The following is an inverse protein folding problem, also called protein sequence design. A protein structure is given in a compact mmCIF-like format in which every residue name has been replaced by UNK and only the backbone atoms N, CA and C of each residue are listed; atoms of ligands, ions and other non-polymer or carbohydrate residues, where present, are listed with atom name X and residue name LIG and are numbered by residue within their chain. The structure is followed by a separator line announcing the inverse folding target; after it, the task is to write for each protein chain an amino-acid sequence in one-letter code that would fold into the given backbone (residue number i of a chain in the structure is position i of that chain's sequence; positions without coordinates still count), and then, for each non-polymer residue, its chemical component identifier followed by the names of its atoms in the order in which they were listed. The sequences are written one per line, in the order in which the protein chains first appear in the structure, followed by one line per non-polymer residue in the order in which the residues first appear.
data_IF_291217956193
#
_entry.id   IF_291217956193
#
_cell.length_a   1.000
_cell.length_b   1.000
_cell.length_c   1.000
_cell.angle_alpha   90.00
_cell.angle_beta   90.00
_cell.angle_gamma   90.00
#
_symmetry.space_group_name_H-M   'P 1'
#
loop_
_entity.id
_entity.type
_entity.pdbx_description
1 polymer ?
#
# COMPACT_ATOMS: atom_id res chain seq x y z
N UNK A 1 47.87 -47.39 -6.28
CA UNK A 1 46.41 -47.55 -6.70
C UNK A 1 46.27 -46.20 -6.44
N UNK A 2 45.93 -45.40 -6.90
CA UNK A 2 45.22 -44.05 -7.10
C UNK A 2 43.28 -44.00 -8.19
N UNK A 3 42.93 -44.19 -7.75
CA UNK A 3 41.78 -43.33 -8.89
C UNK A 3 40.39 -43.78 -8.24
N UNK A 4 39.49 -43.70 -7.04
CA UNK A 4 38.79 -43.42 -6.35
C UNK A 4 38.51 -42.13 -5.71
N UNK A 5 39.09 -41.40 -5.85
CA UNK A 5 38.75 -39.82 -5.61
C UNK A 5 37.95 -38.55 -6.14
N UNK A 6 38.31 -39.48 -7.57
CA UNK A 6 37.45 -38.31 -8.83
C UNK A 6 35.68 -38.40 -8.78
N UNK A 7 35.41 -39.67 -8.52
CA UNK A 7 34.29 -39.93 -8.58
C UNK A 7 33.20 -39.56 -7.97
N UNK A 8 33.17 -39.41 -6.46
CA UNK A 8 32.63 -39.08 -4.98
C UNK A 8 32.68 -37.71 -5.77
N UNK A 9 33.32 -36.86 -6.24
CA UNK A 9 33.18 -35.19 -6.48
C UNK A 9 32.33 -34.63 -6.95
N UNK A 10 32.27 -35.53 -8.56
CA UNK A 10 31.55 -35.76 -9.07
C UNK A 10 29.80 -35.20 -8.70
N UNK A 11 29.56 -36.98 -7.93
CA UNK A 11 28.37 -37.30 -7.57
C UNK A 11 27.79 -36.23 -6.57
N UNK A 12 28.69 -35.66 -5.39
CA UNK A 12 28.45 -34.53 -4.68
C UNK A 12 27.92 -33.47 -5.40
N UNK A 13 28.44 -33.34 -6.33
CA UNK A 13 28.18 -31.36 -6.99
C UNK A 13 26.95 -31.68 -8.03
N UNK A 14 26.25 -33.19 -8.27
CA UNK A 14 25.22 -33.43 -8.62
C UNK A 14 24.26 -33.52 -7.58
N UNK A 15 24.34 -33.87 -6.58
CA UNK A 15 23.50 -34.17 -5.37
C UNK A 15 23.10 -32.13 -5.21
N UNK A 16 23.82 -31.78 -4.96
CA UNK A 16 23.80 -30.16 -4.32
C UNK A 16 22.83 -29.56 -5.46
N UNK A 17 23.57 -29.76 -6.79
CA UNK A 17 22.42 -28.81 -8.00
C UNK A 17 20.60 -29.46 -7.81
N UNK A 18 20.61 -30.20 -7.49
CA UNK A 18 19.63 -31.34 -7.18
C UNK A 18 18.52 -30.44 -6.34
N UNK A 19 19.72 -30.48 -4.73
CA UNK A 19 18.76 -29.55 -3.98
C UNK A 19 18.62 -28.11 -4.36
N UNK A 20 19.38 -27.40 -4.73
CA UNK A 20 19.35 -26.17 -5.32
C UNK A 20 18.46 -25.64 -6.20
N UNK A 21 18.24 -26.93 -7.07
CA UNK A 21 16.98 -27.14 -7.55
C UNK A 21 15.66 -27.22 -6.83
N UNK A 22 15.69 -28.39 -6.21
CA UNK A 22 14.17 -28.56 -5.37
C UNK A 22 13.88 -27.27 -4.40
N UNK A 23 15.20 -26.45 -3.65
CA UNK A 23 14.59 -25.34 -3.07
C UNK A 23 13.89 -23.94 -3.76
N UNK A 24 14.40 -23.66 -5.17
CA UNK A 24 14.01 -22.83 -6.26
C UNK A 24 12.73 -23.19 -6.42
N UNK A 25 12.62 -24.63 -6.39
CA UNK A 25 11.10 -24.99 -6.84
C UNK A 25 10.14 -24.89 -5.44
N UNK A 26 10.43 -25.02 -4.63
CA UNK A 26 9.57 -24.80 -3.55
C UNK A 26 9.44 -23.25 -3.24
N UNK A 27 10.78 -22.35 -2.93
CA UNK A 27 10.75 -20.89 -3.12
C UNK A 27 9.44 -20.39 -4.36
N UNK A 28 9.41 -20.47 -5.65
CA UNK A 28 8.62 -20.06 -6.73
C UNK A 28 7.51 -20.35 -6.27
N UNK A 29 7.10 -21.51 -5.79
CA UNK A 29 5.85 -22.16 -5.24
C UNK A 29 5.32 -21.16 -4.14
N UNK A 30 6.33 -20.90 -2.85
CA UNK A 30 6.19 -19.87 -1.88
C UNK A 30 5.67 -18.98 -2.46
N UNK A 31 6.14 -17.99 -3.68
CA UNK A 31 6.15 -16.86 -3.87
C UNK A 31 4.87 -16.97 -4.60
N UNK A 32 4.58 -17.81 -5.19
CA UNK A 32 3.06 -18.26 -5.99
C UNK A 32 2.03 -17.84 -5.20
N UNK A 33 2.44 -18.80 -4.06
CA UNK A 33 1.38 -18.83 -3.01
C UNK A 33 1.16 -17.87 -2.34
N UNK A 34 2.13 -16.62 -1.76
CA UNK A 34 1.87 -15.43 -1.55
C UNK A 34 1.27 -14.19 -2.63
N UNK A 35 1.82 -14.12 -3.62
CA UNK A 35 1.09 -13.63 -4.70
C UNK A 35 -0.25 -13.29 -5.18
N UNK A 36 -1.00 -14.50 -4.57
CA UNK A 36 -2.28 -14.68 -5.13
C UNK A 36 -2.89 -14.65 -3.80
N UNK A 37 -2.41 -14.34 -2.69
CA UNK A 37 -2.81 -13.84 -1.00
C UNK A 37 -4.51 -12.95 -1.15
N UNK A 38 -4.23 -12.18 -2.16
CA UNK A 38 -5.27 -10.96 -2.48
C UNK A 38 -6.53 -11.51 -3.17
N UNK A 39 -5.77 -12.65 -4.16
CA UNK A 39 -7.01 -13.08 -5.21
C UNK A 39 -8.20 -13.80 -4.37
N UNK A 40 -7.88 -14.58 -3.28
CA UNK A 40 -8.85 -15.68 -2.69
C UNK A 40 -9.85 -14.56 -2.24
N UNK A 41 -9.68 -13.64 -1.63
CA UNK A 41 -10.84 -12.73 -1.46
C UNK A 41 -12.04 -12.04 -2.21
N UNK A 42 -11.37 -12.11 -3.74
CA UNK A 42 -12.26 -11.56 -4.76
C UNK A 42 -13.28 -12.48 -5.14
N UNK A 43 -12.73 -13.95 -4.66
CA UNK A 43 -13.87 -15.12 -5.37
C UNK A 43 -14.62 -15.47 -4.47
N UNK A 44 -14.83 -15.08 -3.19
CA UNK A 44 -16.43 -14.99 -2.13
C UNK A 44 -17.49 -14.40 -2.96
N UNK A 45 -18.73 -14.94 -4.08
CA UNK A 45 -19.58 -14.85 -4.18
C UNK A 45 -20.69 -14.02 -3.94
N UNK A 46 -20.66 -13.49 -2.60
CA UNK A 46 -21.81 -13.10 -1.77
C UNK A 46 -21.68 -11.58 -0.98
N UNK A 47 -20.74 -10.97 -1.70
CA UNK A 47 -20.63 -9.61 -0.55
C UNK A 47 -20.53 -8.73 -1.87
N UNK A 48 -20.83 -7.08 -1.65
CA UNK A 48 -20.49 -6.74 -3.09
C UNK A 48 -19.76 -6.27 -2.92
N UNK A 49 -18.74 -5.44 -4.28
CA UNK A 49 -17.34 -5.34 -4.46
C UNK A 49 -16.59 -4.71 -3.68
N UNK A 50 -17.24 -3.74 -3.06
CA UNK A 50 -16.67 -2.96 -1.97
C UNK A 50 -16.80 -3.16 -0.72
N UNK A 51 -17.29 -3.94 -0.12
CA UNK A 51 -16.76 -4.48 1.34
C UNK A 51 -15.66 -4.76 2.38
N UNK A 52 -15.32 -3.81 2.65
CA UNK A 52 -13.70 -3.94 3.20
C UNK A 52 -13.36 -4.98 4.32
N UNK A 53 -12.77 -5.62 4.30
CA UNK A 53 -12.29 -6.79 4.82
C UNK A 53 -12.23 -6.18 6.94
N UNK A 54 -13.15 -6.77 7.63
CA UNK A 54 -12.99 -6.00 8.39
C UNK A 54 -12.04 -6.16 9.32
N UNK A 55 -11.62 -5.33 10.31
CA UNK A 55 -10.68 -5.33 11.06
C UNK A 55 -10.89 -5.26 12.54
N UNK A 56 -9.66 -5.63 13.27
CA UNK A 56 -10.00 -6.30 15.06
C UNK A 56 -9.71 -5.33 15.66
N UNK A 57 -8.40 -4.48 14.97
CA UNK A 57 -7.34 -3.59 15.83
C UNK A 57 -7.30 -2.40 15.17
N UNK A 58 -6.87 -1.08 15.52
CA UNK A 58 -6.29 0.10 14.73
C UNK A 58 -4.95 0.36 15.96
N UNK A 59 -5.00 1.01 16.65
CA UNK A 59 -3.49 0.81 17.70
C UNK A 59 -3.02 0.20 18.09
N UNK A 60 -3.58 -0.97 18.79
CA UNK A 60 -2.94 -1.87 19.41
C UNK A 60 -2.65 -3.27 18.41
N UNK A 61 -1.40 -3.95 19.02
CA UNK A 61 -0.74 -4.93 18.19
C UNK A 61 -1.36 -6.58 18.97
N UNK A 62 -2.15 -7.03 17.85
CA UNK A 62 -2.70 -8.25 18.79
C UNK A 62 -1.46 -9.60 19.26
N UNK A 63 -2.13 -10.28 19.91
CA UNK A 63 -0.78 -11.35 20.39
C UNK A 63 -0.57 -12.28 18.94
N UNK A 64 -1.25 -12.58 18.03
CA UNK A 64 -1.26 -13.35 17.26
C UNK A 64 -0.46 -12.42 16.03
N UNK A 65 -0.89 -11.11 15.78
CA UNK A 65 0.20 -10.32 15.13
C UNK A 65 1.60 -10.33 15.35
N UNK A 66 1.62 -9.91 16.78
CA UNK A 66 2.65 -9.85 17.21
C UNK A 66 3.69 -11.31 16.86
N UNK A 67 2.63 -12.35 17.43
CA UNK A 67 3.36 -13.72 16.89
C UNK A 67 4.01 -13.61 15.45
N UNK A 68 3.32 -13.02 14.36
CA UNK A 68 3.26 -13.05 12.98
C UNK A 68 4.75 -12.14 12.76
N UNK A 69 4.78 -10.79 13.27
CA UNK A 69 5.74 -9.98 13.17
C UNK A 69 7.05 -10.69 13.42
N UNK A 70 7.43 -11.36 14.68
CA UNK A 70 8.05 -12.15 15.42
C UNK A 70 8.84 -13.57 14.69
N UNK A 71 7.90 -13.84 13.89
CA UNK A 71 7.90 -14.87 12.53
C UNK A 71 9.15 -13.98 11.14
N UNK A 72 8.46 -13.09 10.86
CA UNK A 72 8.95 -12.03 9.62
C UNK A 72 10.43 -11.43 10.13
N UNK A 73 10.59 -11.48 11.56
CA UNK A 73 12.43 -10.96 11.74
C UNK A 73 13.04 -11.84 11.76
N UNK A 74 12.36 -12.92 12.52
CA UNK A 74 13.31 -13.65 12.78
C UNK A 74 14.02 -14.87 11.53
N UNK A 75 12.61 -15.06 10.15
CA UNK A 75 13.07 -15.30 8.92
C UNK A 75 14.00 -14.48 8.42
N UNK A 76 13.78 -12.98 8.50
CA UNK A 76 15.10 -12.04 7.80
C UNK A 76 15.78 -11.83 7.98
N UNK A 77 16.30 -12.63 9.53
CA UNK A 77 17.42 -12.68 10.27
C UNK A 77 18.33 -13.74 9.76
N UNK A 78 17.51 -14.67 9.99
CA UNK A 78 18.01 -16.28 9.47
C UNK A 78 18.80 -15.79 8.03
N UNK A 79 17.77 -15.48 6.96
CA UNK A 79 18.07 -15.37 5.75
C UNK A 79 18.82 -14.30 5.37
N UNK A 80 19.30 -13.40 6.03
CA UNK A 80 20.40 -12.32 6.14
C UNK A 80 21.64 -12.62 6.38
N UNK A 81 21.74 -13.55 7.88
CA UNK A 81 22.83 -14.48 8.28
C UNK A 81 23.70 -15.48 7.16
N UNK A 82 22.33 -15.99 6.89
CA UNK A 82 22.83 -17.58 6.05
C UNK A 82 23.60 -17.46 4.81
N UNK A 83 22.58 -15.95 4.12
CA UNK A 83 22.88 -16.03 2.53
C UNK A 83 24.64 -15.34 2.04
N UNK A 84 25.06 -14.82 3.39
CA UNK A 84 26.52 -14.43 3.44
C UNK A 84 27.66 -16.33 3.66
N UNK A 85 26.91 -16.56 4.60
CA UNK A 85 27.62 -18.07 4.60
C UNK A 85 27.43 -19.17 3.32
N UNK A 86 26.00 -18.90 2.39
CA UNK A 86 25.88 -19.77 1.81
C UNK A 86 26.92 -19.00 0.06
N UNK A 87 26.95 -17.44 0.13
CA UNK A 87 27.80 -17.35 -0.99
C UNK A 87 29.37 -17.66 -0.76
N UNK A 88 29.46 -17.75 0.71
CA UNK A 88 31.21 -17.45 0.40
C UNK A 88 31.66 -19.31 0.32
N UNK A 89 30.84 -19.72 1.03
CA UNK A 89 31.37 -21.84 1.40
C UNK A 89 30.62 -22.11 0.22
N UNK A 90 29.14 -21.68 -0.67
CA UNK A 90 28.83 -22.18 -1.43
C UNK A 90 29.91 -22.51 -3.18
N UNK A 91 30.85 -21.37 -2.84
CA UNK A 91 31.74 -20.91 -4.10
C UNK A 91 32.81 -22.14 -3.81
N UNK A 92 33.11 -22.40 -2.76
CA UNK A 92 34.42 -23.29 -2.17
C UNK A 92 34.24 -24.71 -1.65
N UNK A 93 32.83 -25.18 -1.42
CA UNK A 93 32.60 -26.41 -0.91
C UNK A 93 31.20 -26.49 -0.86
N UNK A 94 31.03 -27.60 -2.01
CA UNK A 94 29.49 -27.68 -2.87
C UNK A 94 28.45 -28.71 -1.79
N UNK A 95 29.38 -29.48 -0.73
CA UNK A 95 28.64 -30.02 0.13
C UNK A 95 27.82 -29.14 1.68
N UNK A 96 29.10 -28.08 1.78
CA UNK A 96 28.70 -27.39 2.71
C UNK A 96 27.40 -25.95 2.47
N UNK A 97 27.40 -26.04 1.29
CA UNK A 97 26.86 -24.93 0.40
C UNK A 97 24.85 -25.84 0.32
N UNK A 98 25.05 -27.16 0.11
CA UNK A 98 23.68 -28.02 0.52
C UNK A 98 22.62 -27.36 1.85
N UNK A 99 23.47 -27.47 3.24
CA UNK A 99 22.87 -27.20 4.64
C UNK A 99 22.57 -25.72 4.40
N UNK A 100 23.43 -25.13 4.37
CA UNK A 100 22.48 -23.24 3.82
C UNK A 100 21.70 -23.69 2.97
N UNK A 101 21.41 -24.09 1.73
CA UNK A 101 20.23 -23.85 0.84
C UNK A 101 19.02 -24.54 1.79
N UNK A 102 19.07 -25.71 2.70
CA UNK A 102 18.22 -25.90 2.99
C UNK A 102 17.64 -25.17 4.42
N UNK A 103 18.75 -24.25 5.33
CA UNK A 103 18.91 -23.05 6.16
C UNK A 103 18.16 -21.84 5.21
N UNK A 104 18.22 -21.76 4.20
CA UNK A 104 17.45 -20.67 3.62
C UNK A 104 16.11 -20.75 3.18
N UNK A 105 15.99 -22.20 3.28
CA UNK A 105 14.88 -22.73 2.78
C UNK A 105 13.72 -22.77 4.05
N UNK A 106 14.00 -23.32 4.84
CA UNK A 106 13.65 -23.28 6.22
C UNK A 106 13.43 -21.43 6.94
N UNK A 107 13.97 -20.60 6.60
CA UNK A 107 13.86 -19.07 6.45
C UNK A 107 12.94 -18.45 5.96
N UNK A 108 12.84 -19.06 4.64
CA UNK A 108 11.86 -18.70 3.67
C UNK A 108 10.13 -18.96 3.92
N UNK A 109 10.87 -20.75 4.25
CA UNK A 109 9.14 -20.86 5.08
C UNK A 109 8.53 -20.27 6.13
N UNK A 110 9.46 -19.67 6.73
CA UNK A 110 9.07 -18.88 8.46
C UNK A 110 8.58 -17.42 7.69
N UNK A 111 9.41 -16.96 7.03
CA UNK A 111 8.78 -15.39 6.00
C UNK A 111 7.30 -15.72 5.53
N UNK A 112 7.01 -17.03 4.73
CA UNK A 112 5.78 -16.85 3.93
C UNK A 112 4.68 -17.16 5.03
N UNK A 113 5.41 -18.10 6.14
CA UNK A 113 4.32 -18.77 7.22
C UNK A 113 3.60 -16.86 7.92
N UNK A 114 4.80 -16.04 8.22
CA UNK A 114 4.04 -14.94 8.89
C UNK A 114 3.15 -14.10 8.11
N UNK A 115 3.35 -14.12 6.74
CA UNK A 115 2.86 -13.56 5.44
C UNK A 115 1.47 -14.18 5.75
N UNK A 116 1.18 -15.53 5.80
CA UNK A 116 -0.13 -16.31 6.04
C UNK A 116 -1.29 -15.79 7.17
N UNK A 117 -0.29 -16.26 8.04
CA UNK A 117 -1.26 -15.25 9.21
C UNK A 117 -1.84 -14.45 9.45
N UNK A 118 -1.18 -13.08 8.74
CA UNK A 118 -1.46 -12.02 8.56
C UNK A 118 -2.16 -11.66 7.63
N UNK A 119 -2.60 -12.85 6.58
CA UNK A 119 -3.90 -12.58 5.94
C UNK A 119 -5.27 -13.72 6.30
N UNK A 120 -5.05 -14.15 7.70
CA UNK A 120 -6.18 -14.74 8.15
C UNK A 120 -7.39 -13.68 8.84
N UNK A 121 -8.26 -14.09 8.45
CA UNK A 121 -9.51 -13.06 8.47
C UNK A 121 -9.70 -12.81 10.35
N UNK A 122 -9.35 -13.53 11.13
CA UNK A 122 -9.27 -13.52 12.63
C UNK A 122 -8.01 -12.66 13.56
N UNK A 123 -6.77 -12.42 12.62
CA UNK A 123 -5.80 -11.63 13.23
C UNK A 123 -6.23 -9.91 12.85
N UNK A 124 -7.67 -10.10 12.09
CA UNK A 124 -8.16 -8.53 11.83
C UNK A 124 -7.17 -7.63 10.99
N UNK A 125 -5.96 -7.77 10.57
CA UNK A 125 -5.52 -6.67 9.45
C UNK A 125 -5.85 -6.16 8.29
N UNK A 126 -5.68 -4.67 8.51
CA UNK A 126 -6.41 -3.94 7.04
C UNK A 126 -5.83 -4.10 5.92
N UNK A 127 -6.28 -4.08 4.67
CA UNK A 127 -5.47 -4.18 3.37
C UNK A 127 -4.27 -3.75 3.25
N UNK A 128 -4.10 -2.19 3.81
CA UNK A 128 -3.08 -1.56 4.03
C UNK A 128 -1.31 -2.47 4.72
N UNK A 129 -1.71 -3.11 5.53
CA UNK A 129 -0.68 -4.03 6.50
C UNK A 129 -0.50 -5.13 5.78
N UNK A 130 -1.92 -6.13 5.08
CA UNK A 130 -1.42 -7.01 4.55
C UNK A 130 -0.62 -6.84 3.24
N UNK A 131 -0.98 -6.08 2.36
CA UNK A 131 -0.30 -5.30 1.39
C UNK A 131 1.31 -4.90 1.53
N UNK A 132 1.74 -4.43 3.05
CA UNK A 132 3.04 -3.85 3.23
C UNK A 132 3.78 -5.21 3.32
N UNK A 133 2.79 -6.17 4.43
CA UNK A 133 3.68 -7.48 4.52
C UNK A 133 4.34 -8.12 3.20
N UNK A 134 3.59 -8.75 2.26
CA UNK A 134 3.04 -9.48 1.11
C UNK A 134 4.25 -8.78 -0.07
N UNK A 135 4.40 -7.54 -0.05
CA UNK A 135 5.10 -6.76 -0.88
C UNK A 135 6.35 -7.16 0.03
N UNK A 136 7.24 -6.71 1.00
CA UNK A 136 8.32 -7.28 1.91
C UNK A 136 8.64 -8.81 1.43
N UNK A 137 7.42 -9.76 1.87
CA UNK A 137 7.88 -10.95 1.51
C UNK A 137 8.32 -11.41 0.44
N UNK A 138 7.54 -11.06 -0.63
CA UNK A 138 7.48 -11.15 -1.88
C UNK A 138 9.32 -10.53 -2.17
N UNK A 139 9.50 -9.36 -1.98
CA UNK A 139 10.84 -9.10 -2.12
C UNK A 139 11.95 -9.70 -1.73
N UNK A 140 11.90 -10.08 -0.58
CA UNK A 140 12.88 -11.46 0.18
C UNK A 140 12.80 -12.19 -0.84
N UNK A 141 11.50 -13.44 -1.05
CA UNK A 141 11.80 -14.48 -1.59
C UNK A 141 12.47 -14.55 -3.25
N UNK A 142 12.14 -12.72 -4.01
CA UNK A 142 12.79 -13.18 -5.03
C UNK A 142 14.25 -13.05 -5.04
N UNK A 143 14.59 -12.23 -3.78
CA UNK A 143 16.19 -12.04 -3.68
C UNK A 143 17.06 -13.27 -3.22
N UNK A 144 16.39 -14.13 -2.79
CA UNK A 144 16.33 -15.35 -2.26
C UNK A 144 16.80 -16.57 -3.62
N UNK A 145 15.30 -16.58 -4.43
CA UNK A 145 15.02 -17.45 -5.16
C UNK A 145 16.79 -16.62 -6.50
N UNK A 146 16.87 -15.56 -6.34
CA UNK A 146 17.90 -15.22 -7.29
C UNK A 146 19.23 -15.11 -7.52
N UNK A 147 19.47 -15.29 -5.92
CA UNK A 147 20.48 -16.05 -5.09
C UNK A 147 20.76 -17.40 -5.38
N UNK A 148 19.85 -18.14 -5.25
CA UNK A 148 19.75 -19.47 -5.42
C UNK A 148 19.85 -20.05 -6.59
N UNK A 149 19.04 -19.51 -7.49
CA UNK A 149 19.13 -20.06 -8.77
C UNK A 149 20.58 -19.42 -10.41
N UNK A 150 21.23 -18.61 -8.90
CA UNK A 150 22.91 -18.38 -9.47
C UNK A 150 23.66 -19.31 -9.45
N UNK A 151 23.67 -19.65 -8.34
CA UNK A 151 24.53 -21.05 -7.93
C UNK A 151 24.18 -22.25 -8.77
N UNK A 152 22.77 -22.24 -9.07
CA UNK A 152 22.47 -23.67 -10.18
C UNK A 152 23.02 -22.74 -11.62
N UNK A 153 22.71 -22.47 -11.92
CA UNK A 153 23.29 -21.71 -13.16
C UNK A 153 24.92 -21.86 -13.43
N UNK A 154 25.63 -21.53 -12.17
CA UNK A 154 26.94 -21.44 -11.71
C UNK A 154 27.64 -19.90 -11.92
N UNK A 155 26.78 -18.77 -12.89
CA UNK A 155 27.09 -17.76 -12.74
C UNK A 155 27.53 -16.99 -11.32
N UNK A 156 27.32 -17.51 -10.32
CA UNK A 156 27.78 -17.16 -8.85
C UNK A 156 29.16 -17.23 -8.99
N UNK A 157 29.75 -18.25 -9.41
CA UNK A 157 31.62 -19.07 -9.50
C UNK A 157 31.98 -17.37 -10.44
N UNK A 158 31.28 -17.03 -11.32
CA UNK A 158 32.00 -15.74 -11.91
C UNK A 158 31.63 -14.78 -11.36
N UNK A 159 32.90 -13.87 -11.08
CA UNK A 159 33.38 -13.07 -10.76
C UNK A 159 32.50 -12.72 -9.39
N UNK A 160 32.15 -10.96 -9.25
CA UNK A 160 31.02 -10.64 -7.99
C UNK A 160 29.36 -10.96 -7.92
N UNK A 161 28.94 -11.60 -9.31
CA UNK A 161 27.55 -11.86 -8.87
C UNK A 161 27.23 -12.40 -8.14
N UNK A 162 27.53 -13.30 -7.43
CA UNK A 162 27.21 -13.97 -5.92
C UNK A 162 26.73 -12.64 -4.56
N UNK A 163 27.83 -12.24 -4.98
CA UNK A 163 27.68 -11.03 -3.82
C UNK A 163 27.00 -9.81 -3.74
N UNK A 164 26.74 -9.83 -4.80
CA UNK A 164 25.51 -8.77 -5.14
C UNK A 164 24.40 -8.80 -5.04
N UNK A 165 24.18 -10.45 -5.50
CA UNK A 165 23.14 -10.83 -4.89
C UNK A 165 22.89 -11.21 -4.21
N UNK A 166 23.55 -11.45 -2.94
CA UNK A 166 23.73 -11.37 -1.76
C UNK A 166 23.40 -9.84 -1.24
N UNK A 167 24.00 -9.12 -1.44
CA UNK A 167 23.58 -7.40 -0.76
C UNK A 167 22.22 -7.45 -1.50
N UNK A 168 21.43 -7.85 -2.34
CA UNK A 168 20.01 -7.53 -2.75
C UNK A 168 19.12 -8.47 -1.63
N UNK A 169 19.83 -9.78 -1.21
CA UNK A 169 18.95 -9.86 -0.22
C UNK A 169 19.19 -9.51 1.11
N UNK A 170 20.35 -9.04 1.27
CA UNK A 170 20.53 -7.85 2.59
C UNK A 170 19.53 -6.85 2.83
N UNK A 171 19.44 -5.61 1.28
CA UNK A 171 18.81 -4.72 1.48
C UNK A 171 16.72 -5.44 1.28
N UNK A 172 16.75 -6.46 1.01
CA UNK A 172 15.52 -6.79 1.48
C UNK A 172 15.41 -6.99 2.57
N UNK A 173 16.11 -8.12 3.42
CA UNK A 173 15.78 -7.69 4.62
C UNK A 173 15.37 -6.69 5.81
N UNK A 174 16.63 -6.32 5.38
CA UNK A 174 16.67 -4.85 6.07
C UNK A 174 15.40 -4.16 6.11
N UNK A 175 14.67 -4.07 4.81
CA UNK A 175 13.20 -3.33 4.78
C UNK A 175 12.67 -3.66 5.90
N UNK A 176 12.67 -4.88 6.51
CA UNK A 176 12.16 -5.59 7.40
C UNK A 176 12.46 -4.93 8.61
N UNK A 177 13.83 -5.41 9.05
CA UNK A 177 14.48 -4.98 10.19
C UNK A 177 14.80 -3.94 10.86
N UNK A 178 14.65 -2.79 10.15
CA UNK A 178 14.94 -1.35 10.54
C UNK A 178 13.79 -0.87 10.42
N UNK A 179 13.04 -0.79 8.87
CA UNK A 179 12.44 0.34 8.90
C UNK A 179 10.75 -0.27 8.73
N UNK A 180 10.51 -1.07 9.02
CA UNK A 180 8.93 -1.76 8.99
C UNK A 180 8.00 -1.26 9.88
N UNK A 181 6.91 -0.47 9.23
CA UNK A 181 5.62 -0.12 9.79
C UNK A 181 5.11 -1.18 10.81
N UNK A 182 4.59 -1.75 11.53
CA UNK A 182 4.05 -2.74 12.97
C UNK A 182 2.45 -2.01 12.70
N UNK A 183 1.51 -2.92 12.78
CA UNK A 183 -0.10 -2.21 12.88
C UNK A 183 -0.53 -1.94 11.88
N UNK A 184 -2.25 -1.82 12.12
CA UNK A 184 -3.20 -1.31 11.17
C UNK A 184 -2.47 0.10 10.95
N UNK A 185 -3.06 1.17 12.18
CA UNK A 185 -2.61 2.65 12.29
C UNK A 185 -1.38 2.92 11.30
N UNK A 186 -0.37 2.32 11.87
CA UNK A 186 1.09 2.93 10.63
C UNK A 186 1.14 2.46 9.69
N UNK A 187 0.20 1.07 8.70
CA UNK A 187 0.28 1.08 7.44
C UNK A 187 -0.27 2.16 7.01
N UNK A 188 -1.59 2.12 7.34
CA UNK A 188 -2.60 2.98 6.75
C UNK A 188 -2.21 4.39 7.05
N UNK A 189 -2.34 5.15 7.82
CA UNK A 189 -1.05 6.33 7.57
C UNK A 189 -0.34 6.40 6.20
N UNK A 190 0.96 5.50 6.51
CA UNK A 190 2.23 5.75 5.74
C UNK A 190 1.81 5.10 4.40
N UNK A 191 0.07 4.72 4.05
CA UNK A 191 -0.47 4.79 2.64
C UNK A 191 -1.22 6.08 2.36
N UNK A 192 -1.44 7.17 3.25
CA UNK A 192 -2.40 8.18 3.09
C UNK A 192 -1.25 9.24 3.23
N UNK A 193 0.11 8.88 3.48
CA UNK A 193 1.37 9.75 3.40
C UNK A 193 1.68 9.52 1.90
N UNK A 194 2.03 8.13 1.55
CA UNK A 194 2.17 8.66 0.13
C UNK A 194 1.47 8.89 -0.89
N UNK A 195 -0.13 8.94 -0.48
CA UNK A 195 -0.84 9.79 -1.60
C UNK A 195 -1.08 11.11 -1.20
N UNK A 196 -1.02 11.57 -0.21
CA UNK A 196 -0.86 13.22 -0.01
C UNK A 196 0.78 14.00 -0.66
N UNK A 197 2.05 12.78 -0.62
CA UNK A 197 3.17 13.10 -1.60
C UNK A 197 2.47 13.08 -2.67
N UNK A 198 1.72 11.77 -3.44
CA UNK A 198 1.96 12.26 -5.25
C UNK A 198 0.88 13.17 -5.20
N UNK A 199 -0.27 13.79 -4.32
CA UNK A 199 -0.33 14.56 -4.60
C UNK A 199 -0.23 16.10 -4.55
N UNK A 200 0.95 16.29 -4.00
CA UNK A 200 2.28 17.06 -4.33
C UNK A 200 3.29 17.35 -5.14
N UNK A 201 3.77 16.20 -5.36
CA UNK A 201 4.62 15.94 -6.86
C UNK A 201 3.74 16.18 -8.09
N UNK A 202 2.43 15.76 -8.17
CA UNK A 202 1.47 16.18 -9.27
C UNK A 202 0.62 17.64 -8.77
N UNK A 203 1.01 18.47 -8.05
CA UNK A 203 0.12 19.75 -7.74
C UNK A 203 1.81 20.27 -8.27
N UNK A 204 3.01 20.18 -8.08
CA UNK A 204 4.44 20.85 -8.73
C UNK A 204 4.40 21.02 -10.02
N UNK A 205 3.99 20.26 -10.61
CA UNK A 205 4.00 19.19 -11.80
C UNK A 205 3.24 20.04 -12.55
N UNK A 206 1.73 20.05 -12.30
CA UNK A 206 0.63 20.91 -13.18
C UNK A 206 0.76 22.62 -12.81
N UNK A 207 1.16 23.10 -11.75
CA UNK A 207 1.52 24.26 -11.81
C UNK A 207 2.31 24.76 -12.28
N UNK A 208 3.84 23.95 -12.49
CA UNK A 208 4.96 24.64 -13.51
C UNK A 208 4.30 24.71 -14.91
N UNK A 209 3.68 23.89 -15.26
CA UNK A 209 3.05 24.04 -16.92
C UNK A 209 2.36 25.08 -16.72
N UNK A 210 1.11 25.06 -15.83
CA UNK A 210 0.43 26.32 -15.75
C UNK A 210 1.20 27.75 -15.62
N UNK A 211 2.16 27.67 -15.34
CA UNK A 211 3.01 29.24 -15.21
C UNK A 211 3.78 29.55 -16.39
N UNK A 212 4.20 28.07 -17.04
CA UNK A 212 4.96 28.10 -18.14
C UNK A 212 3.82 28.26 -19.51
N UNK A 213 2.42 28.54 -18.74
CA UNK A 213 1.63 28.53 -20.15
C UNK A 213 1.23 30.23 -19.80
N UNK A 214 1.16 30.60 -19.23
CA UNK A 214 1.06 32.29 -18.32
C UNK A 214 2.31 33.43 -18.81
N UNK A 215 3.66 32.47 -18.90
CA UNK A 215 4.84 33.48 -18.82
C UNK A 215 5.37 33.74 -20.47
N UNK A 216 4.63 32.25 -21.43
CA UNK A 216 4.95 32.56 -22.87
C UNK A 216 4.74 33.57 -23.15
N UNK A 217 3.98 34.79 -23.39
CA UNK A 217 3.58 36.24 -23.90
C UNK A 217 4.63 37.27 -23.90
N UNK A 218 6.08 37.07 -23.21
CA UNK A 218 6.55 38.43 -22.87
C UNK A 218 7.87 38.39 -22.77
N UNK A 219 8.68 37.30 -23.20
CA UNK A 219 9.79 37.43 -23.42
C UNK A 219 10.66 35.85 -23.94
N UNK A 220 11.47 35.84 -24.94
CA UNK A 220 12.03 34.89 -25.25
C UNK A 220 11.88 34.07 -26.15
N UNK A 221 13.04 33.86 -27.45
CA UNK A 221 12.66 32.71 -28.55
C UNK A 221 13.10 31.57 -28.29
N UNK A 222 12.05 31.03 -27.14
CA UNK A 222 12.42 29.68 -26.91
C UNK A 222 11.67 28.74 -27.98
N UNK A 223 11.95 27.51 -28.49
CA UNK A 223 11.48 27.04 -29.22
C UNK A 223 10.96 25.88 -28.64
N UNK A 224 10.10 26.39 -27.66
CA UNK A 224 8.83 25.44 -26.86
C UNK A 224 7.65 24.95 -28.01
N UNK A 225 8.05 23.51 -28.20
CA UNK A 225 6.58 22.99 -28.59
C UNK A 225 4.99 23.77 -28.11
N UNK A 226 4.73 24.15 -29.31
CA UNK A 226 3.22 24.34 -28.15
C UNK A 226 1.90 23.77 -28.63
N UNK A 227 2.37 22.26 -28.89
CA UNK A 227 1.60 21.31 -28.42
C UNK A 227 1.89 20.99 -26.93
N UNK A 228 2.77 21.12 -25.93
CA UNK A 228 3.55 21.20 -24.79
C UNK A 228 2.67 22.57 -23.72
N UNK A 229 1.84 23.35 -24.03
CA UNK A 229 1.54 24.87 -23.00
C UNK A 229 -0.09 24.12 -22.95
N UNK A 230 -0.62 24.72 -22.34
CA UNK A 230 -2.38 25.11 -22.34
C UNK A 230 -2.56 26.60 -23.02
N UNK A 231 -3.21 26.44 -24.02
CA UNK A 231 -4.28 27.24 -24.71
C UNK A 231 -4.94 28.26 -23.17
N UNK A 232 -5.11 29.51 -23.74
CA UNK A 232 -5.78 30.39 -22.79
C UNK A 232 -6.94 30.09 -22.58
N UNK A 233 -8.25 29.15 -23.18
CA UNK A 233 -9.45 28.70 -22.51
C UNK A 233 -9.02 27.42 -22.03
N UNK A 234 -7.97 27.03 -22.24
CA UNK A 234 -7.55 25.55 -21.13
C UNK A 234 -6.84 25.87 -19.73
N UNK A 235 -6.73 26.85 -19.90
CA UNK A 235 -5.78 27.63 -18.33
C UNK A 235 -6.94 27.65 -17.17
N UNK A 236 -8.10 27.81 -17.62
CA UNK A 236 -9.29 28.05 -16.65
C UNK A 236 -9.46 26.58 -15.81
N UNK A 237 -9.51 25.79 -17.00
CA UNK A 237 -10.36 24.05 -17.07
C UNK A 237 -8.80 23.19 -15.59
N UNK A 238 -7.63 23.96 -16.14
CA UNK A 238 -6.21 22.97 -15.79
C UNK A 238 -6.52 23.75 -13.89
N UNK A 239 -6.39 25.30 -13.94
CA UNK A 239 -6.41 25.72 -12.93
C UNK A 239 -7.29 25.20 -11.81
N UNK A 240 -8.71 25.12 -11.98
CA UNK A 240 -9.82 24.35 -11.17
C UNK A 240 -9.59 23.46 -11.24
N UNK A 241 -9.31 22.09 -12.23
CA UNK A 241 -8.65 20.31 -11.95
C UNK A 241 -7.62 20.59 -10.64
N UNK A 242 -6.47 21.30 -10.95
CA UNK A 242 -5.24 21.42 -9.87
C UNK A 242 -5.79 21.99 -8.63
N UNK A 243 -6.95 23.12 -8.28
CA UNK A 243 -7.22 23.09 -7.05
C UNK A 243 -8.47 21.89 -6.30
N UNK A 244 -8.95 21.29 -7.46
CA UNK A 244 -9.69 19.82 -6.86
C UNK A 244 -8.70 19.06 -6.62
N UNK A 245 -7.44 18.62 -6.93
CA UNK A 245 -6.54 18.27 -6.59
C UNK A 245 -5.63 18.61 -4.77
N UNK A 246 -5.70 19.77 -4.92
CA UNK A 246 -5.13 20.55 -3.70
C UNK A 246 -6.66 20.15 -2.37
N UNK A 247 -7.88 19.63 -3.15
CA UNK A 247 -8.95 19.35 -1.89
C UNK A 247 -8.73 17.70 -1.73
N UNK A 248 -8.19 17.21 -2.66
CA UNK A 248 -7.60 15.63 -2.56
C UNK A 248 -6.32 15.68 -1.41
N UNK A 249 -5.73 16.13 -1.43
CA UNK A 249 -4.78 16.77 -0.46
C UNK A 249 -5.47 16.91 0.97
N UNK A 250 -5.96 17.54 0.84
CA UNK A 250 -7.22 18.25 2.19
C UNK A 250 -7.74 17.33 3.11
N UNK A 251 -8.76 16.45 2.14
CA UNK A 251 -9.45 15.81 2.07
C UNK A 251 -8.50 14.29 3.18
N UNK A 252 -7.97 13.95 2.84
CA UNK A 252 -6.90 12.94 3.10
C UNK A 252 -6.22 12.93 4.70
N UNK A 253 -5.54 14.48 4.40
CA UNK A 253 -4.84 15.20 5.86
C UNK A 253 -6.24 15.00 6.94
N UNK A 254 -7.24 15.59 6.61
CA UNK A 254 -8.93 15.31 7.35
C UNK A 254 -8.96 14.12 7.92
N UNK A 255 -9.07 12.76 6.98
CA UNK A 255 -9.24 11.82 7.26
C UNK A 255 -8.17 11.36 7.86
N UNK A 256 -6.66 11.47 8.10
CA UNK A 256 -6.03 11.03 9.14
C UNK A 256 -6.36 11.67 10.14
N UNK A 257 -6.56 12.76 10.34
CA UNK A 257 -6.92 13.27 12.12
C UNK A 257 -8.42 12.86 12.16
N UNK A 258 -9.82 12.16 11.39
CA UNK A 258 -10.77 12.07 11.90
C UNK A 258 -10.19 10.22 12.26
N UNK A 259 -9.66 9.67 11.50
CA UNK A 259 -9.45 8.59 12.16
C UNK A 259 -8.60 8.22 13.59
N UNK A 260 -7.93 9.04 13.53
CA UNK A 260 -7.32 9.27 15.17
C UNK A 260 -7.99 9.97 16.05
N UNK A 261 -9.36 10.44 15.63
CA UNK A 261 -10.71 11.04 16.64
C UNK A 261 -11.24 9.41 17.36
N UNK A 262 -11.59 8.71 16.23
CA UNK A 262 -11.85 7.54 16.53
C UNK A 262 -11.49 6.36 16.75
N UNK A 263 -9.68 6.32 16.67
CA UNK A 263 -8.89 5.47 17.37
C UNK A 263 -9.18 5.86 19.02
N UNK A 264 -8.91 6.94 19.33
CA UNK A 264 -8.95 7.35 20.65
C UNK A 264 -10.21 7.03 21.56
N UNK A 265 -11.58 7.29 20.40
CA UNK A 265 -12.47 6.38 21.12
C UNK A 265 -12.44 4.99 21.61
N UNK A 266 -12.02 4.15 20.28
CA UNK A 266 -11.65 2.87 20.48
C UNK A 266 -10.72 2.11 22.06
N UNK A 267 -9.44 3.26 22.13
CA UNK A 267 -9.13 2.93 23.56
C UNK A 267 -9.99 3.22 24.69
N UNK A 268 -10.91 4.35 24.50
CA UNK A 268 -11.30 4.44 25.75
C UNK A 268 -13.18 3.51 26.03
N UNK A 269 -13.09 2.51 24.41
CA UNK A 269 -13.93 1.92 24.88
C UNK A 269 -13.35 0.18 25.30
N UNK A 270 -12.06 0.39 25.11
CA UNK A 270 -11.20 -1.40 25.34
C UNK A 270 -11.20 -1.25 27.09
N UNK A 271 -11.13 0.07 27.50
CA UNK A 271 -10.53 0.59 29.19
C UNK A 271 -11.84 0.22 29.86
N UNK A 272 -12.91 0.30 29.21
CA UNK A 272 -14.50 0.35 29.79
C UNK A 272 -14.67 -1.24 29.31
N UNK A 273 -14.51 -2.07 28.83
CA UNK A 273 -14.33 -3.66 28.50
C UNK A 273 -13.65 -4.19 29.95
N UNK A 274 -12.77 -3.59 29.95
CA UNK A 274 -11.70 -4.10 31.15
C UNK A 274 -11.63 -3.67 32.29
N UNK A 275 -12.52 -2.94 32.16
CA UNK A 275 -13.11 -2.20 33.97
C UNK A 275 -14.78 -2.91 34.49
N UNK A 276 -15.01 -3.08 33.72
CA UNK A 276 -16.70 -3.90 33.54
C UNK A 276 -16.28 -5.23 33.66
N UNK A 277 -14.99 -5.83 33.63
CA UNK A 277 -14.85 -7.76 33.80
C UNK A 277 -15.73 -8.21 35.58
N UNK A 278 -16.13 -7.21 35.95
CA UNK A 278 -16.38 -7.19 37.28
C UNK A 278 -17.95 -7.18 38.16
N UNK A 279 -18.89 -6.80 36.34
CA UNK A 279 -20.26 -6.66 36.66
C UNK A 279 -20.73 -7.49 35.86
N UNK A 280 -21.68 -7.83 36.45
CA UNK A 280 -22.80 -8.94 35.16
C UNK A 280 -23.74 -8.58 34.62
N UNK A 281 -23.14 -7.26 33.97
CA UNK A 281 -23.98 -6.83 32.85
C UNK A 281 -23.28 -6.87 31.77
N UNK A 282 -23.35 -8.29 31.15
CA UNK A 282 -23.63 -8.76 29.71
C UNK A 282 -24.16 -7.59 28.84
N UNK A 283 -25.79 -7.04 28.86
CA UNK A 283 -25.71 -6.47 27.70
C UNK A 283 -24.76 -5.38 27.67
N UNK A 284 -24.19 -4.26 28.62
CA UNK A 284 -23.56 -3.14 28.51
C UNK A 284 -22.22 -3.69 27.48
N UNK A 285 -21.60 -5.13 28.06
CA UNK A 285 -20.43 -5.85 27.45
C UNK A 285 -20.83 -5.67 25.43
N UNK A 286 -22.05 -6.38 25.71
CA UNK A 286 -22.22 -6.82 24.30
C UNK A 286 -22.42 -5.14 23.28
N UNK A 287 -22.89 -4.39 24.05
CA UNK A 287 -23.15 -2.78 23.15
C UNK A 287 -21.95 -2.17 23.13
N UNK A 288 -20.87 -2.74 24.01
CA UNK A 288 -19.67 -1.73 23.96
C UNK A 288 -18.45 -2.59 22.69
N UNK A 289 -19.08 -3.57 22.57
CA UNK A 289 -18.45 -4.58 21.67
C UNK A 289 -18.95 -4.03 20.45
N UNK A 290 -19.90 -4.11 20.60
CA UNK A 290 -20.85 -4.11 18.56
C UNK A 290 -20.04 -2.05 18.20
N UNK A 291 -20.27 -2.09 19.49
CA UNK A 291 -19.70 -0.18 18.89
C UNK A 291 -17.77 -0.16 18.79
N UNK A 292 -17.74 -0.95 19.42
CA UNK A 292 -16.14 -0.86 19.13
C UNK A 292 -15.87 -1.46 17.45
N UNK A 293 -16.35 -2.99 17.14
CA UNK A 293 -16.64 -3.04 15.86
C UNK A 293 -16.95 -2.23 14.82
N UNK A 294 -17.99 -0.77 15.26
CA UNK A 294 -18.36 -0.01 14.07
C UNK A 294 -17.57 0.95 13.84
N UNK A 295 -16.95 1.27 15.03
CA UNK A 295 -15.91 2.17 15.23
C UNK A 295 -14.59 1.40 13.97
N UNK A 296 -14.35 0.33 14.28
CA UNK A 296 -13.05 0.13 13.22
C UNK A 296 -13.71 -0.06 11.93
N UNK A 297 -14.69 -0.46 11.64
CA UNK A 297 -15.63 -0.51 10.45
C UNK A 297 -15.48 0.57 9.44
N UNK A 298 -15.99 1.58 10.16
CA UNK A 298 -15.89 2.82 9.98
C UNK A 298 -14.15 3.46 9.63
N UNK A 299 -13.14 3.23 10.64
CA UNK A 299 -12.21 3.61 10.23
C UNK A 299 -11.32 3.14 8.89
N UNK A 300 -11.62 1.38 8.91
CA UNK A 300 -11.27 1.16 7.60
C UNK A 300 -11.98 1.15 6.15
N UNK A 301 -13.67 1.71 6.07
CA UNK A 301 -13.89 2.35 5.13
C UNK A 301 -13.95 3.75 4.54
N UNK A 302 -13.50 4.60 5.57
CA UNK A 302 -12.61 5.63 5.24
C UNK A 302 -11.24 5.46 5.06
N UNK A 303 -10.56 4.70 5.16
CA UNK A 303 -9.22 4.57 4.59
C UNK A 303 -9.54 3.90 3.32
N UNK A 304 -10.19 3.06 3.08
CA UNK A 304 -10.64 2.89 1.41
C UNK A 304 -11.08 3.83 0.77
N UNK A 305 -12.18 4.44 1.40
CA UNK A 305 -12.92 5.76 0.58
C UNK A 305 -11.03 6.95 0.29
N UNK A 306 -10.35 6.85 0.98
CA UNK A 306 -8.92 7.98 0.36
C UNK A 306 -7.89 7.24 -0.56
N UNK A 307 -8.47 5.67 -0.47
CA UNK A 307 -7.41 5.11 -1.48
C UNK A 307 -8.27 5.49 -3.13
N UNK A 308 -9.21 5.54 -2.95
CA UNK A 308 -10.50 6.17 -4.17
C UNK A 308 -10.27 7.45 -4.80
N UNK A 309 -9.77 8.39 -3.24
CA UNK A 309 -9.37 9.61 -3.37
C UNK A 309 -8.11 9.47 -4.22
N UNK A 310 -6.84 9.38 -3.50
CA UNK A 310 -5.47 9.09 -4.20
C UNK A 310 -5.56 8.46 -5.90
N UNK A 311 -6.16 7.48 -6.15
CA UNK A 311 -6.16 6.87 -7.67
C UNK A 311 -6.84 7.65 -8.46
N UNK A 312 -8.03 8.62 -8.09
CA UNK A 312 -8.59 9.79 -8.76
C UNK A 312 -7.93 10.53 -9.27
N UNK A 313 -6.67 11.09 -8.13
CA UNK A 313 -6.61 11.94 -8.11
C UNK A 313 -5.21 11.85 -9.04
N UNK A 314 -4.55 10.93 -9.16
CA UNK A 314 -3.66 10.43 -10.16
C UNK A 314 -4.25 10.34 -11.71
N UNK A 315 -5.55 9.65 -12.11
CA UNK A 315 -6.48 9.33 -13.18
C UNK A 315 -6.94 10.78 -13.30
N UNK A 316 -7.14 11.89 -12.87
CA UNK A 316 -7.26 13.18 -13.21
C UNK A 316 -5.82 13.68 -13.95
N UNK A 317 -4.58 13.16 -12.84
CA UNK A 317 -3.84 13.99 -13.55
C UNK A 317 -3.40 13.51 -14.65
N UNK A 318 -3.15 12.43 -15.17
CA UNK A 318 -3.15 11.92 -16.77
C UNK A 318 -3.81 12.65 -17.65
N UNK A 319 -5.38 13.10 -17.59
CA UNK A 319 -5.99 13.68 -18.33
C UNK A 319 -5.68 14.95 -18.36
N UNK A 320 -4.93 15.53 -17.82
CA UNK A 320 -4.31 17.29 -17.69
C UNK A 320 -3.68 17.68 -18.68
N UNK A 321 -2.79 16.87 -18.90
CA UNK A 321 -1.76 17.02 -19.95
C UNK A 321 -2.36 17.98 -20.96
N UNK A 322 -1.52 19.01 -21.79
CA UNK A 322 -1.99 19.86 -22.53
C UNK A 322 -1.63 19.03 -23.91
N UNK A 323 -2.28 19.21 -25.22
CA UNK A 323 -3.77 20.05 -25.39
C UNK A 323 -4.75 18.91 -24.69
N UNK A 324 -6.09 19.74 -23.83
CA UNK A 324 -6.46 18.74 -23.07
C UNK A 324 -7.89 19.03 -24.06
N UNK A 325 -8.23 17.22 -24.08
CA UNK A 325 -8.89 16.18 -25.12
C UNK A 325 -10.57 16.43 -24.54
N UNK A 326 -11.08 17.51 -25.58
CA UNK A 326 -12.27 17.99 -25.29
C UNK A 326 -13.11 18.08 -26.55
N UNK A 327 -12.53 17.32 -27.47
CA UNK A 327 -13.38 17.02 -28.92
C UNK A 327 -14.23 16.26 -28.63
N UNK A 328 -15.52 16.59 -29.56
CA UNK A 328 -16.51 16.01 -29.91
C UNK A 328 -17.56 15.57 -28.80
N UNK A 329 -17.21 15.93 -27.63
CA UNK A 329 -18.25 15.78 -26.25
C UNK A 329 -19.31 16.74 -26.57
N UNK A 330 -20.68 16.06 -25.94
CA UNK A 330 -21.87 16.67 -25.94
C UNK A 330 -22.51 17.42 -24.39
N UNK A 331 -21.58 16.55 -23.49
CA UNK A 331 -22.29 16.86 -22.26
C UNK A 331 -20.29 17.07 -21.39
N UNK A 332 -19.94 17.96 -20.74
CA UNK A 332 -18.72 17.92 -19.65
C UNK A 332 -18.33 16.47 -19.29
N UNK A 333 -19.16 15.86 -18.64
CA UNK A 333 -18.81 14.73 -18.65
C UNK A 333 -18.26 13.32 -19.42
N UNK A 334 -19.24 13.67 -20.81
CA UNK A 334 -18.26 12.81 -21.66
C UNK A 334 -17.13 13.06 -22.60
N UNK A 335 -16.33 14.33 -21.90
CA UNK A 335 -15.00 14.64 -21.99
C UNK A 335 -14.52 13.37 -21.45
N UNK A 336 -12.93 12.97 -21.20
CA UNK A 336 -11.96 12.12 -20.29
C UNK A 336 -12.18 12.86 -19.09
N UNK A 337 -11.46 14.15 -19.20
CA UNK A 337 -10.81 15.27 -18.05
C UNK A 337 -12.25 15.43 -17.17
N UNK A 338 -13.20 16.06 -17.44
CA UNK A 338 -14.79 15.64 -16.80
C UNK A 338 -15.40 14.92 -16.25
N UNK A 339 -15.22 13.42 -17.16
CA UNK A 339 -15.36 12.24 -16.08
C UNK A 339 -14.58 11.91 -15.22
N UNK A 340 -13.49 11.99 -15.30
CA UNK A 340 -12.23 12.30 -14.07
C UNK A 340 -12.75 12.73 -13.10
N UNK A 341 -13.01 14.34 -13.38
CA UNK A 341 -13.64 15.65 -12.26
C UNK A 341 -14.61 15.20 -11.50
N UNK A 342 -15.42 14.49 -12.36
CA UNK A 342 -16.89 14.18 -11.57
C UNK A 342 -16.36 12.90 -10.90
N UNK A 343 -16.03 11.78 -11.02
CA UNK A 343 -15.75 10.69 -10.20
C UNK A 343 -14.59 11.15 -9.20
N UNK A 344 -13.66 12.20 -9.59
CA UNK A 344 -12.72 12.32 -8.72
C UNK A 344 -13.62 13.47 -7.11
N UNK A 345 -14.78 14.43 -7.55
CA UNK A 345 -15.30 15.05 -6.98
C UNK A 345 -16.03 13.84 -6.23
N UNK A 346 -16.85 12.77 -6.56
CA UNK A 346 -17.80 12.17 -5.91
C UNK A 346 -16.75 11.40 -4.94
N UNK A 347 -15.95 10.70 -5.17
CA UNK A 347 -14.73 10.53 -4.10
C UNK A 347 -14.23 11.46 -3.24
N UNK A 348 -14.21 12.49 -3.23
CA UNK A 348 -13.93 13.45 -2.26
C UNK A 348 -15.22 14.05 -1.28
N UNK A 349 -16.13 13.99 -1.78
CA UNK A 349 -17.75 14.42 -1.37
C UNK A 349 -18.18 12.71 -0.44
N UNK A 350 -17.83 11.95 -0.68
CA UNK A 350 -18.22 10.74 -0.17
C UNK A 350 -17.07 10.92 1.43
N UNK A 351 -15.93 11.10 0.99
CA UNK A 351 -14.87 10.81 2.49
C UNK A 351 -15.18 12.33 3.14
N UNK A 352 -15.74 12.94 2.55
CA UNK A 352 -16.37 14.34 3.58
C UNK A 352 -17.53 13.96 4.62
N UNK A 353 -18.17 13.43 3.82
CA UNK A 353 -19.47 13.25 4.13
C UNK A 353 -19.54 11.90 5.36
N UNK A 354 -18.44 10.86 5.04
CA UNK A 354 -17.70 10.28 6.18
C UNK A 354 -17.81 10.64 7.46
N UNK A 355 -16.64 12.10 7.58
CA UNK A 355 -16.35 12.70 8.29
C UNK A 355 -17.02 13.29 9.05
N UNK A 356 -18.16 14.46 8.42
CA UNK A 356 -19.14 15.10 8.62
C UNK A 356 -19.99 14.05 9.31
N UNK A 357 -21.02 12.86 9.14
CA UNK A 357 -21.48 12.57 9.26
C UNK A 357 -21.15 10.81 9.53
N UNK A 358 -20.63 10.15 10.82
CA UNK A 358 -19.65 9.49 11.04
C UNK A 358 -21.30 8.75 12.18
N UNK A 359 -22.14 8.13 11.35
CA UNK A 359 -23.13 7.64 11.43
C UNK A 359 -22.56 6.04 11.47
N UNK A 360 -22.82 5.27 12.47
CA UNK A 360 -22.62 3.62 12.74
C UNK A 360 -23.96 2.81 13.31
N UNK A 361 -24.57 2.67 11.96
CA UNK A 361 -25.91 1.48 12.13
C UNK A 361 -26.84 2.78 12.49
N UNK A 362 -27.56 1.07 13.29
CA UNK A 362 -28.75 1.86 13.87
C UNK A 362 -28.52 2.33 15.76
N UNK A 363 -27.23 2.52 16.13
CA UNK A 363 -26.81 2.98 16.99
C UNK A 363 -26.71 4.73 16.85
N UNK A 364 -27.71 5.48 17.70
CA UNK A 364 -27.87 6.61 18.13
C UNK A 364 -26.32 7.61 18.15
N UNK A 365 -25.19 6.90 18.73
CA UNK A 365 -23.97 7.23 19.31
C UNK A 365 -22.84 7.59 18.22
N UNK A 366 -22.88 9.04 17.87
CA UNK A 366 -21.61 8.85 16.89
C UNK A 366 -20.15 9.02 17.25
N UNK A 367 -19.59 8.73 16.49
CA UNK A 367 -17.78 8.92 16.40
C UNK A 367 -18.08 10.17 17.34
N UNK A 368 -17.52 11.16 18.06
CA UNK A 368 -17.30 12.51 18.49
C UNK A 368 -15.96 12.82 17.75
N UNK A 369 -15.88 13.67 16.87
CA UNK A 369 -15.01 13.96 16.06
C UNK A 369 -14.93 15.54 16.89
N UNK A 370 -13.57 15.79 16.95
CA UNK A 370 -13.19 17.11 17.54
C UNK A 370 -14.02 18.60 16.59
N UNK A 371 -13.19 19.62 17.27
CA UNK A 371 -14.52 21.12 16.61
C UNK A 371 -13.38 21.21 15.39
N UNK A 372 -11.80 20.74 15.70
CA UNK A 372 -11.02 21.37 14.44
C UNK A 372 -11.35 20.61 13.17
N UNK A 373 -11.92 19.41 12.97
CA UNK A 373 -12.47 18.54 12.25
C UNK A 373 -13.32 18.63 11.86
N UNK A 374 -14.40 19.30 12.68
CA UNK A 374 -15.74 19.57 11.87
C UNK A 374 -15.59 20.36 11.00
N UNK A 375 -15.01 21.88 11.70
CA UNK A 375 -14.88 23.28 10.71
C UNK A 375 -14.05 22.52 9.77
N UNK A 376 -13.30 21.79 9.75
CA UNK A 376 -12.20 22.07 8.46
C UNK A 376 -13.18 21.01 7.41
N UNK A 377 -13.60 20.38 7.62
CA UNK A 377 -14.41 19.34 6.81
C UNK A 377 -15.47 20.25 6.23
N UNK A 378 -16.38 20.97 7.06
CA UNK A 378 -17.28 22.08 6.06
C UNK A 378 -17.00 22.82 5.31
N UNK A 379 -15.91 23.20 5.80
CA UNK A 379 -14.98 24.73 4.47
C UNK A 379 -14.28 23.46 3.55
N UNK A 380 -13.82 22.24 3.59
CA UNK A 380 -13.65 21.31 2.80
C UNK A 380 -14.61 21.00 1.73
N UNK A 381 -15.97 20.79 2.04
CA UNK A 381 -17.56 20.07 1.31
C UNK A 381 -17.45 21.27 0.44
N UNK A 382 -17.78 22.56 1.25
CA UNK A 382 -17.82 24.03 0.25
C UNK A 382 -17.02 24.30 -1.15
N UNK A 383 -15.38 23.96 -0.28
CA UNK A 383 -14.41 24.13 -1.50
C UNK A 383 -14.75 23.48 -2.29
N UNK A 384 -14.97 21.52 -2.32
CA UNK A 384 -14.90 20.79 -3.53
C UNK A 384 -16.26 20.82 -4.22
N UNK A 385 -17.51 21.39 -3.58
CA UNK A 385 -18.68 21.83 -4.74
C UNK A 385 -18.00 22.84 -5.43
N UNK A 386 -17.67 24.27 -4.81
CA UNK A 386 -16.99 25.13 -5.59
C UNK A 386 -16.12 24.81 -6.78
N UNK A 387 -14.79 24.42 -6.64
CA UNK A 387 -13.84 23.71 -7.09
C UNK A 387 -14.29 22.92 -8.53
N UNK A 388 -15.29 21.97 -8.31
CA UNK A 388 -16.38 20.85 -8.96
C UNK A 388 -17.05 21.87 -9.98
N UNK A 389 -17.97 22.75 -9.85
CA UNK A 389 -18.29 24.12 -10.64
C UNK A 389 -17.59 24.63 -11.91
N UNK A 390 -16.69 25.29 -11.32
CA UNK A 390 -15.65 25.47 -12.01
C UNK A 390 -15.06 24.77 -12.79
N UNK A 391 -14.56 23.57 -12.77
CA UNK A 391 -14.41 22.73 -13.60
C UNK A 391 -15.67 22.39 -14.86
N UNK A 392 -16.57 22.02 -14.64
CA UNK A 392 -17.86 21.73 -15.16
C UNK A 392 -18.14 23.15 -16.35
N UNK A 393 -18.04 24.52 -15.90
CA UNK A 393 -17.93 25.80 -16.24
C UNK A 393 -16.70 25.88 -17.76
N UNK A 394 -15.07 25.39 -16.47
CA UNK A 394 -13.95 26.23 -17.74
C UNK A 394 -14.57 24.29 -19.03
N UNK A 395 -14.84 23.82 -18.86
CA UNK A 395 -14.95 22.33 -19.57
C UNK A 395 -16.76 22.86 -20.58
N UNK A 396 -17.48 23.10 -20.19
CA UNK A 396 -18.80 23.75 -21.18
C UNK A 396 -18.03 24.81 -22.09
N UNK A 397 -17.05 25.92 -21.95
CA UNK A 397 -16.54 27.07 -22.41
C UNK A 397 -15.91 26.41 -23.22
N UNK A 398 -15.01 25.01 -23.36
CA UNK A 398 -13.96 24.46 -24.14
C UNK A 398 -15.01 23.87 -25.31
N UNK A 399 -15.67 23.53 -25.27
CA UNK A 399 -17.40 22.83 -25.98
C UNK A 399 -17.76 24.25 -26.49
#
# INVERSE_FOLDING_TARGET
MPSNKKSSKSKAKAANRNLNNETVVVLKRLLSAIKELDNKGKNQTITPPNVAIPINHYRDITPELEGAYKMLEDGANLIKNVSTKYTLLGKINVEDGSKYTTELRQASELISTSAFLVHQPNVGCALATRTVIKQKCSSILNSVIALVESFVSLKALDGNVGAQLTGAVWSACDQVLENFPKGNRTCMRREMFTWVRDCNDTMEEFQELIDLSTNGEDDTESEVNDEDQYSSKELDVAKASLALIKCSRGIINLSMKASECAGAELSELEKKLQSEDHSDDEESKKVIKMRKLSNLQWINNLHETCRLVGEGMTNLGCVMYPPLNVSDAVEWTDTEIGAQASEQTKCLLEAAHMIDNPILGDDPKTIVMNDEVKEMCSKLISAIEHRSKEVQEGIKTLL
#
